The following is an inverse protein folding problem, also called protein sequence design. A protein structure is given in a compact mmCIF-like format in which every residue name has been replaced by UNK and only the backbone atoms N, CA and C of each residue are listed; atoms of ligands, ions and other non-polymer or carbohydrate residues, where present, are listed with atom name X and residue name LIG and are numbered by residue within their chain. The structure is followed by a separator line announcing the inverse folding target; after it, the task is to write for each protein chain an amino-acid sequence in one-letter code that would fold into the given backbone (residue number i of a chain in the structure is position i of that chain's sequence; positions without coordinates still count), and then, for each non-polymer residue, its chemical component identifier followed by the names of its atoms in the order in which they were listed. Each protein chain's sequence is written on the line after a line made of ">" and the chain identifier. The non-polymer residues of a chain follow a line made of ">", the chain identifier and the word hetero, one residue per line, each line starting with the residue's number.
data_IF_044676422897
#
_entry.id   IF_044676422897
#
_cell.length_a   1.000
_cell.length_b   1.000
_cell.length_c   1.000
_cell.angle_alpha   90.00
_cell.angle_beta   90.00
_cell.angle_gamma   90.00
#
_symmetry.space_group_name_H-M   'P 1'
#
loop_
_entity.id
_entity.type
_entity.pdbx_description
1 polymer ?
#
# COMPACT_ATOMS: atom_id res chain seq x y z
N UNK A 1 50.91 67.80 -2.19
CA UNK A 1 50.94 67.43 -0.67
C UNK A 1 49.21 66.65 -0.83
N UNK A 2 49.27 64.95 -1.07
CA UNK A 2 48.19 64.75 -1.08
C UNK A 2 48.30 63.38 0.12
N UNK A 3 47.32 63.00 0.96
CA UNK A 3 47.69 62.43 2.00
C UNK A 3 46.40 61.22 1.82
N UNK A 4 46.92 60.29 1.75
CA UNK A 4 46.71 58.89 1.19
C UNK A 4 45.91 58.19 2.59
N UNK A 5 44.65 58.18 2.66
CA UNK A 5 43.43 57.41 3.88
C UNK A 5 43.40 55.81 2.96
N UNK A 6 44.23 54.64 4.04
CA UNK A 6 44.03 53.08 4.11
C UNK A 6 42.73 53.28 5.00
N UNK A 7 41.71 52.47 3.88
CA UNK A 7 40.72 51.91 4.47
C UNK A 7 40.67 50.49 5.01
N UNK A 8 39.90 50.40 5.84
CA UNK A 8 40.48 48.79 6.65
C UNK A 8 39.19 48.13 6.31
N UNK A 9 39.74 46.75 5.40
CA UNK A 9 38.89 45.71 4.96
C UNK A 9 38.22 45.15 6.62
N UNK A 10 36.90 45.28 6.11
CA UNK A 10 36.14 44.34 7.58
C UNK A 10 35.95 42.45 6.85
N UNK A 11 36.38 41.71 7.84
CA UNK A 11 36.56 40.66 7.15
C UNK A 11 35.29 40.39 7.50
N UNK A 12 34.14 39.41 6.89
CA UNK A 12 33.05 39.03 7.35
C UNK A 12 33.37 37.27 6.92
N UNK A 13 33.24 36.93 8.41
CA UNK A 13 33.24 35.66 9.62
C UNK A 13 31.69 35.12 8.58
N UNK A 14 31.73 34.18 7.80
CA UNK A 14 30.90 33.41 7.80
C UNK A 14 30.63 32.03 8.47
N UNK A 15 29.64 31.93 9.47
CA UNK A 15 29.66 31.16 10.20
C UNK A 15 28.63 30.09 9.49
N UNK A 16 29.64 28.87 9.56
CA UNK A 16 29.11 27.93 8.69
C UNK A 16 28.21 26.69 9.91
N UNK A 17 27.06 27.32 9.46
CA UNK A 17 25.94 26.22 10.45
C UNK A 17 26.11 24.72 10.34
N UNK A 18 26.71 24.33 10.93
CA UNK A 18 27.17 22.81 10.99
C UNK A 18 25.46 21.91 10.80
N UNK A 19 25.48 21.69 9.35
CA UNK A 19 23.66 20.77 9.33
C UNK A 19 24.41 19.63 10.30
N UNK A 20 23.35 19.08 11.12
CA UNK A 20 23.36 18.06 12.11
C UNK A 20 22.42 17.35 11.26
N UNK A 21 22.92 15.78 11.04
CA UNK A 21 22.06 14.76 10.25
C UNK A 21 21.08 14.69 10.82
N UNK A 22 19.89 14.73 9.74
CA UNK A 22 18.83 14.47 9.87
C UNK A 22 18.69 12.98 10.63
N UNK A 23 18.21 12.82 12.00
CA UNK A 23 18.34 11.60 12.60
C UNK A 23 17.31 10.63 11.73
N UNK A 24 17.86 9.35 11.74
CA UNK A 24 17.52 8.30 10.80
C UNK A 24 16.41 8.25 11.45
N UNK A 25 15.40 8.00 10.41
CA UNK A 25 13.78 7.66 10.83
C UNK A 25 13.89 6.19 11.46
N UNK A 26 12.92 6.40 12.25
CA UNK A 26 13.28 4.94 13.68
C UNK A 26 12.43 3.75 12.86
N UNK A 27 13.02 3.26 13.13
CA UNK A 27 13.51 1.53 12.61
C UNK A 27 11.86 1.16 12.80
N UNK A 28 11.34 0.79 11.99
CA UNK A 28 10.01 0.31 11.94
C UNK A 28 10.13 -1.30 12.84
N UNK A 29 9.83 -1.13 13.69
CA UNK A 29 9.25 -2.56 14.01
C UNK A 29 8.35 -3.21 14.28
N UNK A 30 8.29 -4.14 13.32
CA UNK A 30 6.69 -5.02 12.87
C UNK A 30 6.44 -5.81 14.52
N UNK A 31 5.26 -5.87 14.64
CA UNK A 31 4.93 -6.35 15.62
C UNK A 31 5.62 -7.94 15.64
N UNK A 32 5.34 -8.76 16.78
CA UNK A 32 5.89 -10.09 16.91
C UNK A 32 4.57 -10.88 17.49
N UNK A 33 4.00 -10.45 18.10
CA UNK A 33 2.49 -11.20 19.01
C UNK A 33 1.30 -10.95 17.97
N UNK A 34 1.00 -11.99 18.07
CA UNK A 34 -0.48 -11.99 16.70
C UNK A 34 -1.18 -10.65 17.72
N UNK A 35 -2.19 -10.40 18.61
CA UNK A 35 -3.17 -9.04 18.49
C UNK A 35 -2.62 -7.98 17.77
N UNK A 36 -1.38 -7.70 17.79
CA UNK A 36 -0.58 -6.87 17.33
C UNK A 36 -0.48 -7.14 15.94
N UNK A 37 -0.17 -8.03 15.33
CA UNK A 37 -0.32 -8.29 14.00
C UNK A 37 -1.39 -8.31 13.34
N UNK A 38 -2.28 -9.11 14.29
CA UNK A 38 -4.03 -9.03 13.46
C UNK A 38 -4.70 -7.84 13.58
N UNK A 39 -4.51 -6.70 14.60
CA UNK A 39 -5.12 -5.18 14.86
C UNK A 39 -4.38 -4.76 13.41
N UNK A 40 -3.32 -4.76 13.00
CA UNK A 40 -2.41 -4.24 11.77
C UNK A 40 -2.75 -4.90 10.92
N UNK A 41 -3.04 -5.92 10.49
CA UNK A 41 -4.05 -6.53 9.10
C UNK A 41 -5.61 -5.79 8.85
N UNK A 42 -6.06 -5.87 10.27
CA UNK A 42 -7.42 -5.57 10.26
C UNK A 42 -7.47 -3.34 9.52
N UNK A 43 -6.86 -3.15 9.73
CA UNK A 43 -6.60 -2.05 9.59
C UNK A 43 -6.05 -1.86 8.22
N UNK A 44 -5.10 -2.48 7.05
CA UNK A 44 -4.78 -2.81 6.16
C UNK A 44 -5.62 -3.49 5.43
N UNK A 45 -7.21 -4.28 6.01
CA UNK A 45 -8.18 -4.57 5.65
C UNK A 45 -9.18 -3.27 5.30
N UNK A 46 -9.05 -2.41 6.16
CA UNK A 46 -9.90 -1.13 6.23
C UNK A 46 -9.28 0.14 4.69
N UNK A 47 -8.20 0.13 5.10
CA UNK A 47 -7.36 0.74 3.96
C UNK A 47 -7.78 0.21 2.62
N UNK A 48 -7.82 -0.91 2.05
CA UNK A 48 -7.38 -1.51 0.73
C UNK A 48 -9.01 -1.58 0.32
N UNK A 49 -10.00 -1.83 1.29
CA UNK A 49 -11.75 -1.54 1.41
C UNK A 49 -11.83 0.04 0.99
N UNK A 50 -11.18 1.21 1.00
CA UNK A 50 -11.04 2.63 0.89
C UNK A 50 -10.81 2.68 0.10
N UNK A 51 -9.55 2.09 -0.95
CA UNK A 51 -8.59 1.97 -1.66
C UNK A 51 -9.38 1.72 -3.28
N UNK A 52 -10.28 0.42 -2.80
CA UNK A 52 -11.01 -0.27 -4.05
C UNK A 52 -12.12 0.40 -4.44
N UNK A 53 -13.09 0.75 -3.08
CA UNK A 53 -14.07 1.98 -3.15
C UNK A 53 -14.04 3.41 -4.20
N UNK A 54 -13.02 3.72 -3.62
CA UNK A 54 -12.64 4.93 -4.41
C UNK A 54 -12.42 4.68 -5.66
N UNK A 55 -11.37 3.88 -6.14
CA UNK A 55 -11.29 3.42 -7.92
C UNK A 55 -12.59 3.11 -8.38
N UNK A 56 -13.14 2.62 -7.93
CA UNK A 56 -14.53 1.94 -8.61
C UNK A 56 -15.71 3.39 -8.61
N UNK A 57 -15.12 4.05 -7.73
CA UNK A 57 -15.78 5.23 -8.03
C UNK A 57 -15.73 6.57 -8.97
N UNK A 58 -14.45 6.31 -9.12
CA UNK A 58 -13.58 7.38 -9.84
C UNK A 58 -13.74 6.99 -11.13
N UNK A 59 -13.84 5.08 -11.39
CA UNK A 59 -13.76 4.54 -12.56
C UNK A 59 -15.46 4.41 -13.02
N UNK A 60 -16.24 4.10 -12.31
CA UNK A 60 -18.16 5.21 -12.90
C UNK A 60 -18.17 6.37 -12.63
N UNK A 61 -17.66 7.64 -12.54
CA UNK A 61 -17.25 8.89 -12.98
C UNK A 61 -17.25 9.12 -14.18
N UNK A 62 -16.01 8.37 -14.85
CA UNK A 62 -15.24 8.54 -15.84
C UNK A 62 -16.45 8.41 -17.38
N UNK A 63 -17.27 7.18 -16.89
CA UNK A 63 -18.46 6.31 -17.77
C UNK A 63 -17.82 6.38 -19.66
N UNK A 64 -18.88 5.76 -20.19
CA UNK A 64 -18.26 5.51 -21.65
C UNK A 64 -18.14 6.38 -22.61
N UNK A 65 -18.35 7.93 -21.97
CA UNK A 65 -17.93 8.36 -23.13
C UNK A 65 -16.87 9.50 -22.72
N UNK A 66 -16.03 9.18 -21.70
CA UNK A 66 -14.45 9.30 -21.46
C UNK A 66 -13.72 9.23 -22.31
N UNK A 67 -13.39 9.42 -23.26
CA UNK A 67 -12.51 9.95 -23.71
C UNK A 67 -10.93 10.64 -23.20
N UNK A 68 -11.42 10.28 -21.87
CA UNK A 68 -10.53 10.98 -21.15
C UNK A 68 -9.60 10.10 -20.74
N UNK A 69 -8.10 10.67 -20.75
CA UNK A 69 -7.38 9.96 -21.01
C UNK A 69 -7.16 9.43 -19.53
N UNK A 70 -6.44 8.36 -19.21
CA UNK A 70 -6.01 8.10 -18.11
C UNK A 70 -5.21 9.00 -17.35
N UNK A 71 -5.76 9.76 -16.17
CA UNK A 71 -5.22 10.46 -15.38
C UNK A 71 -3.59 10.00 -15.25
N UNK A 72 -2.49 10.74 -14.87
CA UNK A 72 -1.58 10.20 -14.56
C UNK A 72 -1.58 9.62 -12.98
N UNK A 73 -2.66 10.66 -12.28
CA UNK A 73 -2.99 9.82 -11.19
C UNK A 73 -3.87 8.61 -10.92
N UNK A 74 -4.84 8.46 -11.79
CA UNK A 74 -5.33 7.40 -11.56
C UNK A 74 -4.26 5.94 -11.88
N UNK A 75 -3.38 6.00 -12.75
CA UNK A 75 -2.53 5.06 -13.03
C UNK A 75 -1.95 4.74 -11.72
N UNK A 76 -1.22 6.35 -11.11
CA UNK A 76 -0.45 6.30 -9.92
C UNK A 76 -1.36 5.20 -8.93
N UNK A 77 -2.58 5.23 -8.58
CA UNK A 77 -3.60 5.38 -7.75
C UNK A 77 -3.96 3.41 -7.61
N UNK A 78 -3.86 3.17 -9.04
CA UNK A 78 -4.30 1.94 -9.40
C UNK A 78 -2.87 0.80 -8.83
N UNK A 79 -1.42 1.08 -9.28
CA UNK A 79 -0.25 1.13 -8.80
C UNK A 79 -0.03 1.02 -7.36
N UNK A 80 -0.44 2.06 -6.68
CA UNK A 80 -0.97 2.29 -4.79
C UNK A 80 -1.61 0.89 -4.34
N UNK A 81 -2.44 0.88 -4.69
CA UNK A 81 -3.65 -0.49 -4.54
C UNK A 81 -2.86 -1.78 -4.73
N UNK A 82 -2.20 -2.10 -6.07
CA UNK A 82 -1.49 -3.34 -6.12
C UNK A 82 -0.22 -3.11 -5.39
N UNK A 83 0.46 -2.35 -4.84
CA UNK A 83 1.21 -2.43 -4.49
C UNK A 83 0.82 -3.08 -2.95
N UNK A 84 -0.06 -2.23 -2.38
CA UNK A 84 -0.90 -2.00 -0.88
C UNK A 84 -1.32 -3.45 -0.82
N UNK A 85 -2.05 -4.36 -1.31
CA UNK A 85 -2.58 -5.34 -2.04
C UNK A 85 -1.23 -6.53 -1.86
N UNK A 86 -0.55 -6.47 -2.69
CA UNK A 86 0.78 -7.53 -2.58
C UNK A 86 1.37 -7.27 -1.14
N UNK A 87 1.69 -6.32 -0.47
CA UNK A 87 2.24 -6.26 0.88
C UNK A 87 1.41 -7.14 2.39
N UNK A 88 0.21 -5.77 1.98
CA UNK A 88 -0.85 -7.28 2.55
C UNK A 88 -1.10 -8.61 2.77
N UNK A 89 -1.12 -9.12 1.57
CA UNK A 89 -0.65 -10.41 1.59
C UNK A 89 0.48 -11.31 1.57
N UNK A 90 1.60 -10.73 1.57
CA UNK A 90 2.96 -11.44 1.97
C UNK A 90 2.79 -11.04 3.45
N UNK A 91 2.63 -10.05 4.30
CA UNK A 91 2.36 -9.90 5.74
C UNK A 91 1.70 -11.00 6.26
N UNK A 92 0.26 -11.20 5.98
CA UNK A 92 -0.58 -12.20 6.50
C UNK A 92 -0.12 -13.15 6.11
N UNK A 93 0.80 -13.87 5.02
CA UNK A 93 1.19 -15.13 4.58
C UNK A 93 1.81 -15.34 5.86
N UNK A 94 2.95 -14.97 6.21
CA UNK A 94 4.21 -14.81 7.24
C UNK A 94 3.66 -14.85 8.90
N UNK A 95 2.78 -14.04 8.96
CA UNK A 95 2.07 -13.97 10.16
C UNK A 95 1.29 -15.59 10.43
N UNK A 96 0.34 -15.57 9.22
CA UNK A 96 -0.42 -16.89 9.60
C UNK A 96 0.86 -18.55 9.36
N UNK A 97 1.29 -18.24 8.93
CA UNK A 97 2.45 -19.15 9.10
C UNK A 97 3.41 -19.15 10.23
N UNK A 98 3.91 -17.74 10.50
CA UNK A 98 4.31 -18.06 12.40
C UNK A 98 3.66 -18.90 13.19
N UNK A 99 2.34 -18.59 13.28
CA UNK A 99 1.22 -19.15 14.34
C UNK A 99 0.72 -20.35 14.19
N UNK A 100 1.49 -21.36 12.42
CA UNK A 100 0.45 -22.56 12.12
C UNK A 100 -0.58 -22.44 11.54
N UNK A 101 -1.17 -21.31 11.52
CA UNK A 101 -2.47 -21.26 10.57
C UNK A 101 -2.65 -21.00 9.00
N UNK A 102 -1.62 -20.90 8.26
CA UNK A 102 -1.81 -20.52 7.04
C UNK A 102 -1.86 -22.07 6.15
N UNK A 103 -2.67 -22.41 5.76
CA UNK A 103 -2.87 -23.22 4.91
C UNK A 103 -2.46 -23.46 3.39
N UNK A 104 -3.03 -24.48 2.74
CA UNK A 104 -2.42 -24.31 1.17
C UNK A 104 -3.49 -23.71 -0.06
N UNK A 105 -4.42 -24.01 0.22
CA UNK A 105 -5.72 -23.02 -0.21
C UNK A 105 -5.76 -21.68 0.39
N UNK A 106 -5.69 -21.02 1.44
CA UNK A 106 -5.39 -19.72 1.38
C UNK A 106 -4.23 -19.11 1.02
N UNK A 107 -3.28 -19.65 0.82
CA UNK A 107 -1.81 -19.32 -0.04
C UNK A 107 -2.74 -19.34 -1.34
N UNK A 108 -2.51 -20.49 -1.71
CA UNK A 108 -3.16 -20.20 -3.73
C UNK A 108 -4.02 -19.71 -3.62
N UNK A 109 -5.05 -19.03 -3.14
CA UNK A 109 -5.96 -18.05 -3.36
C UNK A 109 -5.16 -16.59 -3.35
N UNK A 110 -3.98 -16.29 -2.38
CA UNK A 110 -3.57 -15.31 -2.29
C UNK A 110 -2.49 -15.27 -3.76
N UNK A 111 -2.06 -16.27 -4.37
CA UNK A 111 -1.04 -16.13 -5.48
C UNK A 111 -2.41 -15.78 -6.73
N UNK A 112 -3.61 -16.15 -6.92
CA UNK A 112 -4.72 -15.98 -8.00
C UNK A 112 -4.87 -14.46 -7.48
N UNK A 113 -5.32 -13.83 -6.22
CA UNK A 113 -5.32 -11.88 -5.65
C UNK A 113 -3.83 -11.56 -6.75
N UNK A 114 -2.71 -11.97 -6.22
CA UNK A 114 -1.47 -11.24 -6.92
C UNK A 114 -1.70 -11.17 -8.28
N UNK A 115 -1.57 -12.57 -9.12
CA UNK A 115 -1.79 -12.49 -10.89
C UNK A 115 -2.85 -12.18 -11.09
N UNK A 116 -3.86 -11.75 -10.65
CA UNK A 116 -5.16 -11.03 -11.11
C UNK A 116 -5.20 -9.57 -10.81
N UNK A 117 -4.75 -9.46 -9.55
CA UNK A 117 -4.18 -7.66 -9.46
C UNK A 117 -3.02 -7.18 -10.58
N UNK A 118 -1.93 -7.88 -11.28
CA UNK A 118 -1.26 -7.38 -11.60
C UNK A 118 -1.59 -7.65 -13.73
N UNK A 119 -2.90 -8.07 -13.72
CA UNK A 119 -3.06 -8.62 -15.16
C UNK A 119 -3.16 -7.13 -15.50
N UNK A 120 -3.69 -6.22 -15.20
CA UNK A 120 -3.60 -4.79 -15.75
C UNK A 120 -2.89 -3.81 -15.68
N UNK A 121 -2.58 -3.05 -16.68
CA UNK A 121 -1.35 -2.80 -16.30
C UNK A 121 -1.96 -0.94 -16.92
N UNK A 122 -2.35 -0.92 -15.76
CA UNK A 122 -3.37 0.79 -15.54
C UNK A 122 -2.59 1.95 -16.88
N UNK A 123 -3.19 2.05 -17.55
CA UNK A 123 -2.40 3.06 -18.44
C UNK A 123 -1.81 2.91 -19.81
N UNK A 124 -1.82 1.13 -20.18
CA UNK A 124 -0.70 0.89 -21.02
C UNK A 124 -1.86 0.93 -22.37
N UNK A 125 -3.12 1.21 -22.78
CA UNK A 125 -3.86 1.20 -23.18
C UNK A 125 -4.68 2.64 -23.47
N UNK A 126 -4.08 3.75 -23.30
CA UNK A 126 -4.63 4.73 -23.01
C UNK A 126 -5.32 5.22 -24.19
N UNK A 127 -5.16 4.36 -25.39
CA UNK A 127 -6.03 4.59 -26.34
C UNK A 127 -7.25 4.28 -26.52
N UNK A 128 -8.00 2.84 -25.62
CA UNK A 128 -8.99 2.38 -25.87
C UNK A 128 -10.02 3.52 -25.01
N UNK A 129 -11.17 3.54 -25.48
CA UNK A 129 -11.98 4.39 -25.74
C UNK A 129 -12.87 3.67 -23.86
N UNK A 130 -12.75 2.54 -23.81
CA UNK A 130 -13.56 1.72 -23.03
C UNK A 130 -13.20 1.71 -21.65
N UNK A 131 -13.40 2.07 -20.28
CA UNK A 131 -13.15 1.74 -18.97
C UNK A 131 -13.60 0.34 -18.17
N UNK A 132 -14.58 0.22 -19.20
CA UNK A 132 -14.78 -1.47 -18.77
C UNK A 132 -13.94 -2.26 -18.21
N UNK A 133 -12.84 -2.51 -19.24
CA UNK A 133 -12.04 -3.78 -18.52
C UNK A 133 -11.68 -3.43 -17.41
N UNK A 134 -11.31 -1.97 -16.89
CA UNK A 134 -10.46 -1.70 -15.48
C UNK A 134 -11.70 -2.21 -14.34
N UNK A 135 -12.82 -1.67 -14.93
CA UNK A 135 -14.05 -1.17 -13.84
C UNK A 135 -14.04 -2.70 -13.38
N UNK A 136 -14.22 -3.54 -13.89
CA UNK A 136 -14.43 -4.98 -14.19
C UNK A 136 -13.65 -5.83 -13.08
N UNK A 137 -11.95 -5.21 -13.50
CA UNK A 137 -10.95 -6.04 -12.87
C UNK A 137 -10.93 -5.47 -11.54
N UNK A 138 -11.29 -4.10 -11.26
CA UNK A 138 -11.58 -4.13 -10.34
C UNK A 138 -12.91 -4.29 -9.25
N UNK A 139 -14.06 -4.52 -9.86
CA UNK A 139 -14.91 -5.32 -8.99
C UNK A 139 -14.80 -6.35 -8.65
N UNK A 140 -13.70 -7.21 -9.78
CA UNK A 140 -13.52 -8.63 -9.42
C UNK A 140 -12.67 -8.59 -8.40
N UNK A 141 -12.01 -8.06 -8.18
CA UNK A 141 -10.96 -7.74 -7.06
C UNK A 141 -11.58 -7.77 -6.12
N UNK A 142 -12.41 -6.39 -5.21
CA UNK A 142 -13.27 -5.77 -4.61
C UNK A 142 -14.48 -7.58 -3.78
N UNK A 143 -14.82 -8.44 -5.03
CA UNK A 143 -15.34 -9.28 -4.34
C UNK A 143 -14.41 -10.38 -3.99
N UNK A 144 -13.80 -10.75 -4.82
CA UNK A 144 -12.58 -11.52 -4.27
C UNK A 144 -11.91 -11.21 -2.81
N UNK A 145 -11.42 -10.09 -2.29
CA UNK A 145 -11.58 -9.29 -1.37
C UNK A 145 -11.77 -9.52 -0.23
N UNK A 146 -13.59 -9.31 -0.21
CA UNK A 146 -14.82 -9.74 0.48
C UNK A 146 -14.92 -10.71 0.70
N UNK A 147 -14.92 -11.40 0.01
CA UNK A 147 -14.65 -12.99 0.07
C UNK A 147 -13.92 -14.00 0.56
N UNK A 148 -13.08 -13.50 0.51
CA UNK A 148 -11.25 -13.91 1.33
C UNK A 148 -11.55 -13.58 2.44
N UNK A 149 -11.33 -12.27 2.71
CA UNK A 149 -11.56 -11.54 4.49
C UNK A 149 -12.69 -11.95 4.98
N UNK A 150 -14.06 -12.23 4.45
CA UNK A 150 -15.33 -12.87 5.72
C UNK A 150 -14.77 -14.53 5.84
N UNK A 151 -14.21 -15.03 4.56
CA UNK A 151 -14.19 -16.52 4.63
C UNK A 151 -12.83 -17.19 5.56
N UNK A 152 -11.82 -16.97 4.55
CA UNK A 152 -9.99 -17.77 4.70
C UNK A 152 -10.06 -17.06 6.05
N UNK A 153 -9.50 -15.48 5.90
CA UNK A 153 -8.98 -14.69 7.11
C UNK A 153 -9.63 -15.16 8.09
N UNK A 154 -10.74 -15.02 8.34
CA UNK A 154 -11.47 -15.18 9.41
C UNK A 154 -11.43 -16.64 10.04
N UNK A 155 -11.34 -17.10 9.23
CA UNK A 155 -11.02 -18.99 9.72
C UNK A 155 -9.57 -18.76 10.15
N UNK A 156 -8.34 -18.63 9.42
CA UNK A 156 -7.47 -18.32 9.80
C UNK A 156 -7.00 -17.38 11.06
N UNK A 157 -7.28 -16.54 11.13
CA UNK A 157 -7.40 -15.40 12.26
C UNK A 157 -8.28 -15.78 13.44
N UNK A 158 -9.35 -16.86 13.50
CA UNK A 158 -9.67 -17.56 14.55
C UNK A 158 -8.54 -18.26 15.17
N UNK A 159 -8.41 -19.46 13.97
CA UNK A 159 -7.11 -20.58 14.51
C UNK A 159 -5.89 -19.56 15.45
N UNK A 160 -5.48 -18.63 14.91
CA UNK A 160 -4.30 -17.89 15.31
C UNK A 160 -4.31 -17.54 16.74
N UNK A 161 -6.00 -16.67 17.08
CA UNK A 161 -6.54 -16.63 18.14
C UNK A 161 -6.55 -17.55 19.46
N UNK A 162 -6.55 -18.94 19.12
CA UNK A 162 -6.72 -20.06 20.13
C UNK A 162 -5.24 -20.42 20.19
N UNK A 163 -4.49 -20.41 19.21
CA UNK A 163 -2.77 -21.07 19.07
C UNK A 163 -2.01 -19.97 20.02
N UNK A 164 -2.67 -18.69 20.18
CA UNK A 164 -1.71 -17.55 20.95
C UNK A 164 -1.92 -17.71 22.34
N UNK A 165 -2.85 -18.21 22.96
CA UNK A 165 -3.52 -18.15 24.33
C UNK A 165 -2.76 -19.12 24.91
N UNK A 166 -1.76 -18.82 25.75
CA UNK A 166 -1.11 -19.57 26.77
C UNK A 166 -1.98 -21.03 27.28
N UNK A 167 -1.56 -21.93 27.01
CA UNK A 167 -1.89 -23.38 27.68
C UNK A 167 -3.12 -22.99 28.99
N UNK A 168 -3.91 -23.16 29.13
CA UNK A 168 -5.00 -23.17 30.62
C UNK A 168 -4.36 -24.83 30.85
#
# INVERSE_FOLDING_TARGET
>A
MGTITLSRSGSKQTSLAANAPASAPPARHWPRDWPSQKQLLERQHGRLEVMLNTLIAEARALGPLANAAVTPSWELNCRRLQRALGLHLRLEERWLAQWGCLNSGHRASHRLARTAACQVEPGKDSRRPDPTPELEWLQGLQEWFFVHRDGADAIAYRRADHACRPGT
#
